data_IF_623209455707
#
_entry.id   IF_623209455707
#
_cell.length_a   1.000
_cell.length_b   1.000
_cell.length_c   1.000
_cell.angle_alpha   90.00
_cell.angle_beta   90.00
_cell.angle_gamma   90.00
#
_symmetry.space_group_name_H-M   'P 1'
#
loop_
_entity.id
_entity.type
_entity.pdbx_description
1 polymer ?
#
# COMPACT_ATOMS: atom_id res chain seq x y z
N UNK A 1 -17.71 14.62 -10.92
CA UNK A 1 -16.47 14.81 -9.76
C UNK A 1 -15.31 15.66 -9.78
N UNK A 2 -14.83 16.28 -9.04
CA UNK A 2 -13.28 16.94 -9.88
C UNK A 2 -12.19 16.02 -9.48
N UNK A 3 -11.58 15.79 -10.53
CA UNK A 3 -10.52 15.07 -10.45
C UNK A 3 -9.68 14.54 -9.17
N UNK A 4 -9.50 15.96 -8.14
CA UNK A 4 -8.83 15.91 -7.49
C UNK A 4 -9.33 14.43 -6.30
N UNK A 5 -10.45 14.23 -6.27
CA UNK A 5 -11.09 13.17 -5.69
C UNK A 5 -10.34 12.07 -5.72
N UNK A 6 -9.50 11.85 -6.95
CA UNK A 6 -9.31 10.31 -7.12
C UNK A 6 -7.86 9.67 -6.71
N UNK A 7 -7.29 11.15 -6.09
CA UNK A 7 -5.68 10.75 -5.72
C UNK A 7 -5.77 11.22 -4.51
N UNK A 8 -7.15 11.88 -3.85
CA UNK A 8 -7.20 11.83 -2.46
C UNK A 8 -7.49 10.03 -1.89
N UNK A 9 -6.52 9.49 -1.18
CA UNK A 9 -7.06 8.59 -0.17
C UNK A 9 -7.77 8.98 1.05
N UNK A 10 -8.89 7.22 1.26
CA UNK A 10 -9.15 7.47 2.47
C UNK A 10 -8.42 7.74 3.55
N UNK A 11 -7.45 6.99 3.87
CA UNK A 11 -6.52 6.40 5.20
C UNK A 11 -4.95 6.64 4.48
N UNK A 12 -4.29 8.32 5.25
CA UNK A 12 -3.36 7.83 5.22
C UNK A 12 -2.38 6.93 6.29
N UNK A 13 -1.97 6.05 6.30
CA UNK A 13 -1.17 5.50 7.66
C UNK A 13 0.10 5.74 7.76
N UNK A 14 0.57 6.04 9.04
CA UNK A 14 1.77 6.86 9.71
C UNK A 14 2.53 5.44 9.50
N UNK A 15 3.86 5.36 8.85
CA UNK A 15 4.57 4.60 8.38
C UNK A 15 4.23 3.15 7.79
N UNK A 16 4.64 2.14 7.85
CA UNK A 16 4.78 1.34 6.88
C UNK A 16 3.51 0.11 6.93
N UNK A 17 3.00 -0.48 5.77
CA UNK A 17 2.11 -1.82 6.25
C UNK A 17 1.71 -2.38 7.06
N UNK A 18 3.26 -2.47 7.86
CA UNK A 18 2.75 -3.26 9.03
C UNK A 18 2.36 -2.81 10.34
N UNK A 19 2.13 -1.32 10.18
CA UNK A 19 1.29 -0.24 11.05
C UNK A 19 -0.47 -0.53 11.07
N UNK A 20 -0.70 -1.25 9.99
CA UNK A 20 -2.55 -1.53 9.47
C UNK A 20 -2.34 -2.71 10.37
N UNK A 21 -3.02 -2.43 11.72
CA UNK A 21 -3.39 -4.01 13.05
C UNK A 21 -5.30 -4.19 12.36
N UNK A 22 -4.99 -5.23 13.01
CA UNK A 22 -6.61 -5.83 13.06
C UNK A 22 -7.68 -4.89 13.22
N UNK A 23 -7.57 -3.97 14.62
CA UNK A 23 -8.13 -3.07 14.87
C UNK A 23 -8.88 -1.63 13.60
N UNK A 24 -7.27 -1.28 12.87
CA UNK A 24 -7.84 -0.45 12.02
C UNK A 24 -8.69 -1.03 11.01
N UNK A 25 -8.90 -2.42 10.76
CA UNK A 25 -9.03 -3.02 9.80
C UNK A 25 -10.93 -2.91 10.09
N UNK A 26 -10.88 -3.60 11.11
CA UNK A 26 -12.40 -3.70 11.60
C UNK A 26 -13.15 -2.54 11.62
N UNK A 27 -12.26 -1.54 12.22
CA UNK A 27 -12.98 0.02 12.35
C UNK A 27 -13.61 0.31 11.20
N UNK A 28 -13.05 0.30 9.92
CA UNK A 28 -13.59 0.37 8.72
C UNK A 28 -14.03 -0.68 8.11
N UNK A 29 -14.33 -1.69 8.66
CA UNK A 29 -15.46 -2.64 8.03
C UNK A 29 -14.71 -3.48 6.86
N UNK A 30 -13.29 -3.26 6.95
CA UNK A 30 -12.97 -4.38 5.39
C UNK A 30 -13.13 -5.65 5.79
N UNK A 31 -13.05 -6.38 5.09
CA UNK A 31 -13.15 -7.70 4.91
C UNK A 31 -12.34 -8.13 3.77
N UNK A 32 -11.58 -7.67 2.90
CA UNK A 32 -10.65 -7.71 2.00
C UNK A 32 -9.79 -6.98 1.98
N UNK A 33 -8.77 -7.47 1.76
CA UNK A 33 -7.48 -6.20 0.84
C UNK A 33 -6.66 -6.84 -0.25
N UNK A 34 -6.73 -5.53 -1.17
CA UNK A 34 -5.70 -6.04 -2.00
C UNK A 34 -4.50 -5.15 -2.15
N UNK A 35 -3.25 -5.93 -2.21
CA UNK A 35 -2.05 -5.23 -1.41
C UNK A 35 -0.91 -5.22 -2.58
N UNK A 36 -0.44 -3.95 -2.89
CA UNK A 36 0.82 -3.67 -3.77
C UNK A 36 1.58 -4.12 -3.43
N UNK A 37 2.77 -4.22 -3.50
CA UNK A 37 4.05 -5.53 -3.44
C UNK A 37 5.16 -4.85 -3.20
N UNK A 38 5.80 -4.62 -4.24
CA UNK A 38 7.02 -3.77 -4.10
C UNK A 38 6.71 -2.28 -3.63
N UNK A 39 8.33 -1.95 -2.96
CA UNK A 39 7.71 -0.23 -2.01
C UNK A 39 6.88 -0.49 -1.32
N UNK A 40 5.83 -1.69 -1.54
CA UNK A 40 4.74 -1.59 -0.12
C UNK A 40 5.15 -2.47 0.88
N UNK A 41 4.87 -4.09 0.43
CA UNK A 41 5.21 -5.11 1.15
C UNK A 41 6.77 -5.49 1.82
N UNK A 42 7.30 -5.04 0.38
CA UNK A 42 8.66 -5.66 0.45
C UNK A 42 9.54 -4.31 -0.39
N UNK A 43 10.92 -3.95 0.19
CA UNK A 43 11.87 -3.61 -1.13
C UNK A 43 12.27 -4.11 -1.98
N UNK A 44 12.10 -3.15 -3.75
CA UNK A 44 12.27 -3.68 -4.88
C UNK A 44 13.90 -4.72 -4.51
N UNK A 45 15.10 -4.44 -4.23
CA UNK A 45 16.03 -4.66 -4.53
C UNK A 45 16.16 -6.04 -3.41
N UNK A 46 15.00 -6.32 -2.79
CA UNK A 46 15.37 -7.56 -1.32
C UNK A 46 14.26 -8.56 -1.90
N UNK A 47 14.67 -9.82 -2.57
CA UNK A 47 13.67 -11.04 -2.78
C UNK A 47 13.09 -11.45 -1.56
N UNK A 48 13.59 -11.17 -0.29
CA UNK A 48 13.36 -12.24 1.01
C UNK A 48 11.97 -11.05 1.89
N UNK A 49 10.96 -11.97 1.97
CA UNK A 49 10.38 -11.58 3.36
C UNK A 49 10.75 -11.48 4.21
N UNK A 50 10.75 -10.48 5.20
CA UNK A 50 10.94 -10.47 6.90
C UNK A 50 10.27 -11.68 7.33
N UNK A 51 10.31 -11.64 8.30
CA UNK A 51 9.83 -12.39 9.70
C UNK A 51 8.48 -11.31 10.15
N UNK A 52 9.00 -10.14 10.34
CA UNK A 52 7.95 -9.27 10.65
C UNK A 52 6.72 -8.92 9.41
N UNK A 53 7.13 -9.23 8.25
CA UNK A 53 5.90 -9.65 7.53
C UNK A 53 5.35 -10.50 7.53
N UNK A 54 5.97 -12.09 7.63
CA UNK A 54 5.38 -13.28 8.00
C UNK A 54 4.10 -12.78 8.90
N UNK A 55 4.49 -12.32 9.98
CA UNK A 55 3.66 -12.19 11.45
C UNK A 55 2.57 -11.32 11.00
N UNK A 56 2.67 -10.26 10.32
CA UNK A 56 1.65 -9.44 9.94
C UNK A 56 0.80 -10.21 9.12
N UNK A 57 1.28 -10.44 7.74
CA UNK A 57 0.34 -11.21 7.22
C UNK A 57 -0.27 -12.36 7.59
N UNK A 58 0.38 -13.42 8.52
CA UNK A 58 -0.62 -14.06 9.83
C UNK A 58 -1.47 -13.60 10.76
N UNK A 59 -1.15 -12.39 11.13
CA UNK A 59 -2.05 -11.59 11.96
C UNK A 59 -3.61 -11.15 11.27
N UNK A 60 -3.17 -10.82 9.94
CA UNK A 60 -4.18 -10.18 9.48
C UNK A 60 -5.38 -10.75 8.76
N UNK A 61 -4.45 -12.36 7.90
CA UNK A 61 -5.32 -13.12 7.08
C UNK A 61 -6.49 -13.75 8.40
N UNK A 62 -6.11 -13.58 9.38
CA UNK A 62 -7.45 -14.55 10.19
C UNK A 62 -8.63 -13.76 10.58
N UNK A 63 -8.54 -12.47 10.30
CA UNK A 63 -9.40 -11.43 10.15
C UNK A 63 -10.03 -11.18 8.45
N UNK A 64 -9.18 -11.02 7.50
CA UNK A 64 -9.41 -10.88 6.88
C UNK A 64 -8.92 -11.76 5.02
N UNK A 65 -9.25 -10.98 3.95
CA UNK A 65 -9.30 -11.97 3.02
C UNK A 65 -8.20 -11.22 1.73
N UNK A 66 -6.77 -11.81 1.92
CA UNK A 66 -5.63 -11.03 0.73
C UNK A 66 -5.00 -11.36 -0.27
N UNK A 67 -5.07 -10.44 -1.00
CA UNK A 67 -4.57 -10.52 -2.39
C UNK A 67 -3.32 -9.50 -2.96
N UNK A 68 -2.83 -10.01 -3.37
CA UNK A 68 -0.98 -9.53 -4.18
C UNK A 68 -1.51 -9.04 -5.59
N UNK A 69 -1.79 -7.64 -5.87
CA UNK A 69 -1.49 -7.00 -7.01
C UNK A 69 -0.56 -6.36 -7.09
N UNK A 70 0.64 -6.68 -8.13
CA UNK A 70 1.67 -5.48 -8.21
C UNK A 70 1.85 -5.92 -10.15
N UNK A 71 2.64 -4.41 -10.16
CA UNK A 71 3.19 -3.97 -11.44
C UNK A 71 3.76 -4.50 -12.28
N UNK A 72 4.84 -5.67 -11.24
CA UNK A 72 6.16 -6.10 -12.13
C UNK A 72 5.72 -7.36 -12.53
N UNK A 73 6.26 -7.74 -13.65
CA UNK A 73 6.34 -8.65 -14.64
C UNK A 73 6.99 -9.79 -13.59
N UNK A 74 7.71 -9.75 -13.13
CA UNK A 74 8.90 -10.96 -12.52
C UNK A 74 7.76 -12.05 -11.98
N UNK A 75 7.48 -13.12 -12.61
CA UNK A 75 6.82 -14.27 -11.49
C UNK A 75 8.06 -14.97 -10.77
N UNK A 76 9.25 -14.64 -10.86
CA UNK A 76 10.45 -15.38 -9.78
C UNK A 76 10.00 -14.66 -8.67
N UNK A 77 10.04 -13.23 -8.79
CA UNK A 77 9.90 -11.93 -7.73
C UNK A 77 8.52 -12.24 -6.98
N UNK A 78 7.42 -11.48 -7.82
CA UNK A 78 6.11 -11.70 -7.20
C UNK A 78 5.40 -13.32 -6.76
N UNK A 79 5.60 -13.78 -7.50
CA UNK A 79 5.35 -15.27 -7.60
C UNK A 79 6.25 -16.12 -6.14
N UNK A 80 7.77 -16.04 -5.92
CA UNK A 80 8.30 -16.26 -5.05
C UNK A 80 7.87 -15.77 -3.64
N UNK A 81 7.56 -14.12 -3.69
CA UNK A 81 7.08 -13.73 -2.51
C UNK A 81 5.77 -14.14 -2.18
N UNK A 82 4.40 -14.67 -2.93
CA UNK A 82 3.18 -14.83 -2.83
C UNK A 82 3.28 -15.93 -2.22
N UNK A 83 4.19 -17.19 -3.10
CA UNK A 83 4.31 -18.39 -2.81
C UNK A 83 5.18 -18.79 -0.92
N UNK A 84 5.96 -17.73 -0.92
CA UNK A 84 6.50 -17.96 0.70
C UNK A 84 5.44 -16.89 1.97
N UNK A 85 4.13 -16.50 1.43
CA UNK A 85 3.13 -16.02 2.04
C UNK A 85 1.93 -16.14 2.19
N UNK A 86 1.80 -17.94 1.45
CA UNK A 86 0.68 -18.48 1.24
C UNK A 86 -0.74 -17.65 0.55
N UNK A 87 -0.31 -16.74 -0.58
CA UNK A 87 -1.29 -15.63 -0.91
C UNK A 87 -1.57 -15.73 -2.13
N UNK A 88 -2.83 -15.75 -2.86
CA UNK A 88 -3.02 -15.58 -4.37
C UNK A 88 -2.69 -14.08 -4.78
N UNK A 89 -2.23 -14.12 -5.65
CA UNK A 89 -1.88 -12.63 -6.58
C UNK A 89 -2.06 -12.46 -7.89
N UNK A 90 -1.84 -11.69 -8.75
CA UNK A 90 -1.40 -11.20 -10.01
C UNK A 90 -0.40 -10.45 -10.21
N UNK A 91 0.42 -10.57 -10.86
CA UNK A 91 1.60 -9.98 -11.46
C UNK A 91 1.10 -9.11 -12.61
N UNK A 92 2.33 -7.75 -13.10
CA UNK A 92 1.65 -7.27 -14.53
C UNK A 92 0.60 -6.63 -14.30
N UNK A 93 -0.06 -5.73 -13.47
CA UNK A 93 -1.30 -5.48 -13.26
C UNK A 93 -1.44 -3.91 -13.80
N UNK A 94 -0.37 -3.14 -14.67
CA UNK A 94 -0.31 -1.95 -15.12
C UNK A 94 -1.34 -1.08 -14.35
N UNK A 95 -1.45 -1.17 -13.17
CA UNK A 95 -2.19 0.01 -12.36
C UNK A 95 -1.37 1.57 -12.71
N UNK A 96 -2.26 2.34 -12.86
CA UNK A 96 -3.55 2.81 -12.49
C UNK A 96 -5.19 1.92 -13.34
N UNK A 97 -4.33 0.98 -14.46
CA UNK A 97 -5.62 0.18 -14.73
C UNK A 97 -6.11 -0.95 -13.99
N UNK A 98 -7.81 -1.31 -13.83
CA UNK A 98 -8.87 -1.52 -13.25
C UNK A 98 -8.47 -3.04 -13.65
N UNK A 99 -8.23 -3.64 -14.34
CA UNK A 99 -8.21 -5.17 -15.08
C UNK A 99 -7.85 -5.97 -13.69
N UNK A 100 -6.94 -6.06 -13.51
CA UNK A 100 -6.53 -7.22 -12.34
C UNK A 100 -7.05 -6.92 -10.99
N UNK A 101 -6.87 -5.67 -10.59
CA UNK A 101 -7.65 -5.75 -9.29
C UNK A 101 -8.96 -5.90 -9.55
N UNK A 102 -9.71 -5.78 -10.36
CA UNK A 102 -11.07 -6.26 -10.86
C UNK A 102 -11.23 -7.29 -10.43
N UNK A 103 -10.41 -8.03 -11.28
CA UNK A 103 -10.04 -9.61 -11.20
C UNK A 103 -10.02 -10.17 -9.57
N UNK A 104 -9.13 -9.62 -9.08
CA UNK A 104 -9.14 -9.63 -7.41
C UNK A 104 -10.38 -9.91 -6.36
N UNK A 105 -11.13 -8.02 -7.02
CA UNK A 105 -12.31 -8.39 -6.33
C UNK A 105 -13.50 -9.33 -6.26
N UNK A 106 -13.52 -9.72 -7.73
CA UNK A 106 -14.03 -10.93 -8.56
C UNK A 106 -14.12 -11.86 -7.06
N UNK A 107 -12.97 -12.47 -7.51
CA UNK A 107 -12.24 -13.79 -6.67
C UNK A 107 -12.47 -14.09 -5.17
N UNK A 108 -12.45 -12.31 -4.22
CA UNK A 108 -12.66 -12.54 -2.83
C UNK A 108 -14.48 -12.46 -3.22
N UNK A 109 -15.74 -12.27 -3.82
CA UNK A 109 -16.85 -12.18 -3.75
C UNK A 109 -17.59 -11.53 -2.75
N UNK A 110 -16.37 -10.16 -2.27
CA UNK A 110 -16.53 -8.85 -1.11
C UNK A 110 -17.12 -7.86 -2.50
N UNK A 111 -18.13 -7.18 -1.99
CA UNK A 111 -18.43 -5.79 -2.11
C UNK A 111 -17.16 -4.78 -2.06
N UNK A 112 -16.92 -4.36 -2.90
CA UNK A 112 -15.82 -3.24 -3.11
C UNK A 112 -15.47 -2.30 -2.36
N UNK A 113 -16.85 -1.79 -1.71
CA UNK A 113 -16.41 -0.60 -0.34
C UNK A 113 -16.41 -1.55 0.29
N UNK A 114 -16.28 -2.81 1.56
CA UNK A 114 -15.64 -3.46 1.90
C UNK A 114 -14.12 -4.09 1.64
N UNK A 115 -13.32 -3.73 0.54
CA UNK A 115 -12.18 -4.35 0.22
C UNK A 115 -10.82 -2.80 0.15
N UNK A 116 -10.18 -3.03 0.86
CA UNK A 116 -8.79 -2.30 0.62
C UNK A 116 -8.24 -2.18 -0.28
N UNK A 117 -7.67 -0.93 -1.12
CA UNK A 117 -6.56 -1.72 -1.76
C UNK A 117 -5.21 -0.67 -1.22
N UNK A 118 -4.25 -1.60 -0.32
CA UNK A 118 -3.19 -0.56 -0.05
C UNK A 118 -1.91 -0.60 -1.15
N UNK A 119 -1.41 0.58 -0.78
CA UNK A 119 -0.22 0.89 -1.77
C UNK A 119 0.58 1.94 -1.24
N UNK A 120 1.81 2.14 -1.56
CA UNK A 120 2.68 3.51 -1.70
C UNK A 120 2.34 4.68 -2.41
N UNK A 121 2.30 4.84 -3.42
CA UNK A 121 1.91 5.22 -5.07
C UNK A 121 0.46 5.60 -4.88
N UNK A 122 0.15 7.15 -5.05
CA UNK A 122 -1.24 8.00 -5.28
C UNK A 122 -1.66 7.67 -6.59
N UNK A 123 -0.84 7.47 -7.84
CA UNK A 123 -1.13 7.85 -9.00
C UNK A 123 -1.24 6.27 -9.73
N UNK A 124 -1.02 5.20 -8.61
CA UNK A 124 -1.08 4.13 -8.82
C UNK A 124 -2.09 3.47 -8.52
N UNK A 125 -1.93 3.27 -6.94
CA UNK A 125 -2.69 2.50 -6.14
C UNK A 125 -3.59 2.94 -5.85
N UNK A 126 -3.79 4.42 -5.05
CA UNK A 126 -5.12 4.91 -4.65
C UNK A 126 -6.01 5.57 -5.59
N UNK A 127 -5.27 6.08 -7.05
CA UNK A 127 -6.34 5.95 -8.23
C UNK A 127 -6.99 4.75 -8.98
N UNK A 128 -6.18 3.79 -8.77
CA UNK A 128 -7.00 2.26 -9.19
C UNK A 128 -8.17 2.13 -8.30
N UNK A 129 -7.97 2.29 -7.00
CA UNK A 129 -9.14 1.58 -6.16
C UNK A 129 -10.03 2.74 -6.42
N UNK A 130 -9.65 3.73 -5.73
CA UNK A 130 -10.64 5.19 -5.98
C UNK A 130 -11.52 5.14 -7.34
N UNK A 131 -10.88 4.40 -8.55
CA UNK A 131 -11.71 4.44 -9.73
C UNK A 131 -12.66 3.29 -9.92
N UNK A 132 -12.03 2.51 -8.83
CA UNK A 132 -12.88 1.36 -8.60
C UNK A 132 -14.32 1.29 -7.18
N UNK A 133 -14.32 2.24 -6.58
CA UNK A 133 -14.52 2.42 -5.30
C UNK A 133 -14.70 1.63 -4.41
N UNK A 134 -13.24 1.58 -4.51
CA UNK A 134 -12.35 0.46 -3.46
C UNK A 134 -12.57 1.57 -1.92
N UNK A 135 -12.11 1.15 -0.59
CA UNK A 135 -11.24 2.26 0.37
C UNK A 135 -9.63 2.10 -0.18
N UNK A 136 -8.89 3.47 0.28
CA UNK A 136 -7.60 3.39 -0.27
C UNK A 136 -7.12 4.06 1.07
N UNK A 137 -5.86 2.89 1.24
CA UNK A 137 -5.01 3.06 2.08
C UNK A 137 -3.52 3.44 1.49
N UNK A 138 -3.29 4.25 1.68
CA UNK A 138 -2.01 5.03 1.52
C UNK A 138 -0.78 4.23 2.64
N UNK A 139 0.35 3.99 2.50
CA UNK A 139 1.35 3.28 3.40
C UNK A 139 2.82 4.46 2.57
N UNK A 140 3.54 4.78 3.78
CA UNK A 140 5.19 4.73 3.48
C UNK A 140 5.57 3.85 2.81
N UNK A 141 6.49 4.15 1.94
CA UNK A 141 7.29 3.20 1.51
C UNK A 141 8.09 2.22 2.17
N UNK A 142 8.45 0.96 1.98
CA UNK A 142 9.35 0.04 2.81
C UNK A 142 10.46 -0.11 1.88
N UNK A 143 11.62 0.61 2.33
CA UNK A 143 12.73 1.05 1.74
C UNK A 143 13.85 0.08 2.11
N UNK A 144 15.02 -0.71 1.41
CA UNK A 144 16.07 -0.89 1.77
C UNK A 144 17.28 0.39 2.33
N UNK A 145 18.01 0.53 3.55
CA UNK A 145 18.93 1.38 3.90
C UNK A 145 19.84 1.97 3.02
N UNK A 146 20.31 1.33 2.03
CA UNK A 146 21.14 1.84 1.22
C UNK A 146 20.54 2.70 -0.14
N UNK A 147 19.31 2.45 -0.17
CA UNK A 147 18.46 3.22 -1.24
C UNK A 147 18.08 4.14 -0.14
N UNK A 148 17.98 4.44 0.77
CA UNK A 148 17.97 5.77 1.95
C UNK A 148 18.85 6.64 1.79
N UNK A 149 20.22 6.29 1.32
CA UNK A 149 21.22 7.07 1.27
C UNK A 149 21.20 7.99 0.14
N UNK A 150 20.41 7.35 -0.70
CA UNK A 150 20.32 7.96 -2.54
C UNK A 150 19.31 8.46 -2.57
N UNK A 151 18.75 8.30 -2.00
CA UNK A 151 16.90 9.01 -2.26
C UNK A 151 16.53 9.21 -0.80
N UNK A 152 15.67 10.06 -0.69
CA UNK A 152 15.09 10.81 0.63
C UNK A 152 13.41 10.59 0.26
N UNK A 153 12.74 9.17 0.69
CA UNK A 153 11.73 8.95 -0.08
C UNK A 153 10.66 9.33 0.70
N UNK A 154 10.66 9.02 2.40
CA UNK A 154 10.08 9.46 3.36
C UNK A 154 9.96 10.83 2.61
N UNK A 155 10.39 12.14 2.44
CA UNK A 155 10.91 13.54 1.89
C UNK A 155 9.77 13.65 0.73
N UNK A 156 9.66 12.41 -0.61
CA UNK A 156 9.28 12.92 -1.43
C UNK A 156 8.01 12.15 -1.41
N UNK A 157 7.35 11.32 -0.35
CA UNK A 157 6.06 11.09 -0.04
C UNK A 157 5.71 12.21 0.57
N UNK A 158 6.08 12.30 1.29
CA UNK A 158 5.52 14.03 2.33
C UNK A 158 5.11 15.57 1.04
N UNK A 159 6.45 15.67 0.53
CA UNK A 159 6.34 16.24 -1.00
C UNK A 159 4.75 16.33 -1.68
N UNK A 160 4.74 14.82 -2.11
CA UNK A 160 3.74 14.17 -3.23
C UNK A 160 2.28 14.27 -2.33
N UNK A 161 1.94 13.96 -1.21
CA UNK A 161 0.61 14.25 -0.38
C UNK A 161 0.88 15.70 -0.27
N UNK A 162 1.53 16.79 0.03
CA UNK A 162 1.36 18.45 0.70
C UNK A 162 1.17 18.86 -1.08
N UNK A 163 1.68 18.19 -2.18
CA UNK A 163 1.06 19.28 -3.73
C UNK A 163 -0.39 18.66 -3.78
N UNK A 164 -0.77 17.73 -3.62
CA UNK A 164 -2.04 17.11 -4.25
C UNK A 164 -3.67 17.67 -2.66
N UNK A 165 -2.70 17.50 -1.83
CA UNK A 165 -3.62 18.48 -0.50
C UNK A 165 -3.82 20.17 -0.51
N UNK A 166 -2.51 20.42 -1.42
CA UNK A 166 -3.11 22.13 -1.96
C UNK A 166 -2.51 23.29 -1.35
N UNK A 167 -1.39 22.85 -0.17
CA UNK A 167 -0.69 23.62 0.73
C UNK A 167 0.14 22.50 1.55
N UNK A 168 1.29 23.02 1.61
CA UNK A 168 2.28 23.26 2.93
C UNK A 168 2.48 22.10 3.92
N UNK A 169 3.63 21.67 3.64
CA UNK A 169 3.80 20.95 5.09
C UNK A 169 4.91 21.59 5.16
N UNK A 170 4.69 22.55 6.69
CA UNK A 170 5.54 23.26 7.45
C UNK A 170 5.90 22.29 8.69
N UNK A 171 7.46 22.16 8.70
CA UNK A 171 7.77 21.29 9.30
C UNK A 171 7.90 22.39 10.85
N UNK A 172 7.17 22.53 11.77
CA UNK A 172 7.45 22.95 13.06
C UNK A 172 8.72 22.46 13.89
N UNK A 173 9.41 23.33 13.58
CA UNK A 173 11.16 23.37 13.65
C UNK A 173 11.30 23.25 15.57
N UNK A 174 11.14 21.58 15.89
CA UNK A 174 11.82 22.19 17.49
C UNK A 174 12.59 22.79 18.16
N UNK A 175 12.85 23.65 18.59
CA UNK A 175 13.85 24.53 18.77
C UNK A 175 14.62 23.55 19.72
N UNK A 176 15.64 22.81 19.74
CA UNK A 176 16.47 22.37 20.40
C UNK A 176 17.23 23.37 21.61
N UNK A 177 16.53 24.08 22.73
CA UNK A 177 17.54 24.47 23.68
C UNK A 177 18.78 23.28 23.93
N UNK A 178 20.14 24.27 23.68
CA UNK A 178 21.38 23.63 24.04
C UNK A 178 21.50 24.67 25.58
N UNK A 179 21.20 24.19 27.10
CA UNK A 179 21.88 24.43 27.95
C UNK A 179 23.81 25.51 27.85
#
# INVERSE_FOLDING_TARGET
MPWNNLLQPDLILKGSVLNLTPDIIQRYELRGLVLDVDETLVPMRVGAVSPELRQWVEQIRACTALWLVSNNLSEARIGGIARSLDLPYYLGAAKPSRRKIRAALRSMELPVHQVGMVGDRLFTDVLAGNRLGMFTILVEPIIHPDAVLRSHPIRNFEVLVSEILGATITPKRTKIHKK
#
